data_IF_040116259989
#
_entry.id   IF_040116259989
#
_cell.length_a   1.000
_cell.length_b   1.000
_cell.length_c   1.000
_cell.angle_alpha   90.00
_cell.angle_beta   90.00
_cell.angle_gamma   90.00
#
_symmetry.space_group_name_H-M   'P 1'
#
loop_
_entity.id
_entity.type
_entity.pdbx_description
1 polymer ?
#
# COMPACT_ATOMS: atom_id res chain seq x y z
N UNK A 1 21.87 3.38 12.79
CA UNK A 1 20.52 3.49 13.15
C UNK A 1 19.51 3.24 12.28
N UNK A 2 18.93 2.44 11.20
CA UNK A 2 18.44 2.47 10.18
C UNK A 2 16.88 3.18 10.49
N UNK A 3 16.33 4.57 9.73
CA UNK A 3 15.18 5.09 10.32
C UNK A 3 14.35 4.15 9.31
N UNK A 4 13.56 3.46 10.07
CA UNK A 4 12.31 2.91 9.10
C UNK A 4 11.60 4.17 8.76
N UNK A 5 11.04 4.17 7.61
CA UNK A 5 9.94 5.90 6.83
C UNK A 5 9.34 5.57 7.97
N UNK A 6 8.76 6.92 8.10
CA UNK A 6 7.95 7.29 9.09
C UNK A 6 6.43 6.84 8.09
N UNK A 7 6.14 6.13 7.88
CA UNK A 7 5.10 5.76 7.43
C UNK A 7 3.85 6.41 8.48
N UNK A 8 2.87 7.29 7.35
CA UNK A 8 1.85 7.91 7.80
C UNK A 8 0.91 7.08 7.94
N UNK A 9 -0.67 7.55 8.54
CA UNK A 9 -1.57 6.40 8.48
C UNK A 9 -2.04 6.25 7.74
N UNK A 10 -2.06 6.82 5.96
CA UNK A 10 -2.86 6.63 5.27
C UNK A 10 -1.52 5.66 4.64
N UNK A 11 -0.44 5.68 4.65
CA UNK A 11 0.56 4.58 4.17
C UNK A 11 0.08 3.30 4.47
N UNK A 12 0.10 3.25 5.18
CA UNK A 12 -0.36 2.00 6.76
C UNK A 12 -2.05 1.62 6.56
N UNK A 13 -2.28 2.21 6.07
CA UNK A 13 -3.96 2.07 5.76
C UNK A 13 -4.11 1.34 4.32
N UNK A 14 -3.18 2.03 3.36
CA UNK A 14 -2.94 1.47 2.09
C UNK A 14 -2.77 0.07 1.94
N UNK A 15 -1.47 0.24 2.57
CA UNK A 15 -0.56 -1.24 2.57
C UNK A 15 -1.31 -2.23 2.99
N UNK A 16 -1.74 -2.05 4.31
CA UNK A 16 -2.90 -3.36 5.08
C UNK A 16 -3.79 -3.65 3.94
N UNK A 17 -4.49 -2.68 3.43
CA UNK A 17 -5.77 -2.56 2.40
C UNK A 17 -5.39 -3.40 0.87
N UNK A 18 -4.28 -3.53 0.69
CA UNK A 18 -3.36 -4.29 -0.51
C UNK A 18 -2.62 -5.73 0.12
N UNK A 19 -2.64 -5.53 1.35
CA UNK A 19 -2.38 -7.06 1.81
C UNK A 19 -3.50 -8.01 2.14
N UNK A 20 -4.87 -7.20 2.59
CA UNK A 20 -5.86 -8.22 2.82
C UNK A 20 -6.79 -8.27 1.59
N UNK A 21 -6.42 -7.66 0.49
CA UNK A 21 -7.01 -8.24 -0.73
C UNK A 21 -6.92 -9.46 -1.10
N UNK A 22 -7.32 -10.15 -1.91
CA UNK A 22 -6.56 -11.19 -2.58
C UNK A 22 -6.59 -11.07 -4.04
N UNK A 23 -5.47 -12.01 -4.19
CA UNK A 23 -4.69 -11.85 -5.75
C UNK A 23 -5.92 -11.63 -6.70
N UNK A 24 -6.78 -11.93 -6.76
CA UNK A 24 -7.97 -11.75 -7.77
C UNK A 24 -8.56 -10.28 -7.92
N UNK A 25 -8.25 -9.16 -6.89
CA UNK A 25 -8.92 -7.77 -7.16
C UNK A 25 -8.51 -7.19 -7.38
N UNK A 26 -8.48 -6.19 -8.74
CA UNK A 26 -7.99 -5.32 -9.61
C UNK A 26 -7.93 -3.99 -8.63
N UNK A 27 -6.29 -4.22 -7.82
CA UNK A 27 -6.33 -2.96 -7.01
C UNK A 27 -6.20 -1.25 -8.00
N UNK A 28 -6.99 -0.77 -8.70
CA UNK A 28 -6.10 0.51 -8.83
C UNK A 28 -6.27 1.83 -8.16
N UNK A 29 -5.63 2.58 -8.37
CA UNK A 29 -5.97 4.24 -7.06
C UNK A 29 -7.40 4.79 -6.97
N UNK A 30 -8.03 4.06 -7.35
CA UNK A 30 -8.99 4.82 -7.77
C UNK A 30 -10.20 3.80 -6.76
N UNK A 31 -9.70 2.55 -6.80
CA UNK A 31 -10.41 1.56 -6.27
C UNK A 31 -9.88 1.60 -4.77
N UNK A 32 -8.86 1.73 -4.66
CA UNK A 32 -8.15 1.95 -3.33
C UNK A 32 -8.97 3.32 -2.34
N UNK A 33 -8.84 4.11 -3.24
CA UNK A 33 -9.63 5.53 -2.88
C UNK A 33 -10.55 5.30 -2.24
N UNK A 34 -11.85 4.67 -3.17
CA UNK A 34 -12.97 4.37 -2.99
C UNK A 34 -13.36 3.96 -1.71
N UNK A 35 -13.01 2.44 -1.63
CA UNK A 35 -12.83 2.12 -0.78
C UNK A 35 -12.17 2.30 1.22
N UNK A 36 -11.31 3.22 0.81
CA UNK A 36 -10.57 3.33 2.09
C UNK A 36 -11.52 5.04 2.61
N UNK A 37 -11.32 5.18 1.55
CA UNK A 37 -12.76 6.98 1.59
C UNK A 37 -11.50 7.90 1.66
N UNK A 38 -10.82 7.79 0.98
CA UNK A 38 -9.65 8.64 0.89
C UNK A 38 -9.41 9.50 -0.29
N UNK A 39 -9.13 10.73 -0.94
CA UNK A 39 -9.24 10.68 -1.56
C UNK A 39 -8.00 10.56 -3.06
N UNK A 40 -8.32 10.41 -4.48
CA UNK A 40 -7.81 9.53 -5.00
C UNK A 40 -5.73 10.11 -5.78
N UNK A 41 -5.81 11.82 -5.15
CA UNK A 41 -4.37 11.85 -5.54
C UNK A 41 -4.20 11.90 -3.99
N UNK A 42 -4.11 11.66 -2.97
CA UNK A 42 -3.46 11.08 -1.88
C UNK A 42 -3.07 10.23 -1.77
N UNK A 43 -4.01 8.69 -2.62
CA UNK A 43 -3.93 7.71 -2.45
C UNK A 43 -2.72 7.36 -3.62
N UNK A 44 -2.92 8.33 -4.88
CA UNK A 44 -1.71 7.74 -5.61
C UNK A 44 -0.63 8.27 -5.66
N UNK A 45 -0.11 9.44 -4.55
CA UNK A 45 0.92 10.14 -4.06
C UNK A 45 1.63 8.77 -3.31
N UNK A 46 0.81 8.60 -2.31
CA UNK A 46 0.86 7.60 -0.96
C UNK A 46 1.54 6.20 -1.59
N UNK A 47 1.08 5.58 -2.99
CA UNK A 47 1.29 3.93 -4.34
C UNK A 47 2.66 5.03 -4.86
N UNK A 48 2.75 6.29 -5.18
CA UNK A 48 4.05 6.53 -5.40
C UNK A 48 5.50 5.94 -4.32
N UNK A 49 4.86 6.97 -3.59
CA UNK A 49 5.75 6.97 -1.91
C UNK A 49 6.34 5.28 -1.75
N UNK A 50 5.23 4.97 -1.59
CA UNK A 50 5.61 3.09 -0.93
C UNK A 50 6.05 2.54 -2.30
N UNK A 51 5.71 2.66 -3.93
CA UNK A 51 6.56 2.07 -4.71
C UNK A 51 8.08 2.05 -4.67
N UNK A 52 8.83 3.86 -4.50
CA UNK A 52 9.70 4.08 -4.35
C UNK A 52 10.75 3.64 -3.16
N UNK A 53 9.85 2.99 -2.38
CA UNK A 53 10.13 2.05 -1.29
C UNK A 53 10.23 0.69 -1.45
N UNK A 54 9.76 0.45 -2.64
CA UNK A 54 9.45 -0.86 -2.87
C UNK A 54 8.93 -2.05 -2.01
N UNK A 55 7.65 -1.51 -1.50
CA UNK A 55 6.62 -1.97 -0.31
C UNK A 55 5.52 -2.61 -1.53
N UNK A 56 5.32 -1.32 -2.74
CA UNK A 56 4.03 -1.85 -3.51
C UNK A 56 4.53 -2.09 -5.00
N UNK A 57 4.13 -3.01 -5.85
CA UNK A 57 4.58 -2.77 -7.29
C UNK A 57 3.33 -2.73 -8.18
N UNK A 58 3.39 -2.36 -9.12
CA UNK A 58 2.77 -2.34 -10.35
C UNK A 58 2.71 -3.26 -11.61
N UNK A 59 1.88 -4.28 -11.30
CA UNK A 59 1.67 -5.40 -11.96
C UNK A 59 0.91 -5.23 -13.77
N UNK A 60 0.30 -3.80 -13.76
CA UNK A 60 -0.25 -3.83 -15.48
C UNK A 60 -0.10 -2.68 -15.08
N UNK A 61 0.64 -1.90 -16.37
CA UNK A 61 0.50 -0.26 -16.86
C UNK A 61 -0.44 0.33 -17.19
N UNK A 62 -1.59 -0.35 -18.08
CA UNK A 62 -2.99 0.11 -18.09
C UNK A 62 -3.61 0.93 -17.30
N UNK A 63 -4.49 0.48 -16.27
CA UNK A 63 -5.32 0.89 -15.21
C UNK A 63 -3.86 0.32 -14.27
N UNK A 64 -3.22 1.47 -13.97
CA UNK A 64 -2.42 0.98 -13.08
C UNK A 64 -2.54 0.15 -11.82
N UNK A 65 -2.32 -1.36 -11.76
CA UNK A 65 -2.80 -2.73 -10.41
C UNK A 65 -1.88 -2.23 -9.76
N UNK A 66 -2.18 -2.07 -8.67
CA UNK A 66 -0.88 -2.19 -7.39
C UNK A 66 -1.38 -3.38 -6.99
N UNK A 67 -0.14 -4.13 -6.44
CA UNK A 67 0.25 -5.04 -5.42
C UNK A 67 1.50 -4.67 -4.45
N UNK A 68 1.11 -5.57 -3.19
CA UNK A 68 1.98 -5.17 -2.46
C UNK A 68 3.02 -6.19 -2.66
N UNK A 69 4.01 -5.71 -2.03
CA UNK A 69 5.25 -6.61 -2.00
C UNK A 69 5.86 -7.21 -1.16
N UNK A 70 6.46 -8.40 -1.66
CA UNK A 70 7.25 -9.34 -0.03
C UNK A 70 7.50 -8.37 1.00
N UNK A 71 8.00 -7.35 0.31
CA UNK A 71 8.76 -6.47 1.58
C UNK A 71 7.67 -5.49 2.32
N UNK A 72 6.80 -5.02 1.75
CA UNK A 72 5.93 -4.65 2.25
C UNK A 72 5.04 -5.78 2.89
N UNK A 73 4.90 -6.95 2.64
CA UNK A 73 3.70 -7.41 3.34
C UNK A 73 4.18 -7.80 4.52
N UNK A 74 5.82 -8.24 4.92
CA UNK A 74 6.32 -8.66 5.85
C UNK A 74 6.17 -7.29 6.93
N UNK A 75 6.62 -5.91 6.26
CA UNK A 75 6.48 -4.85 6.98
C UNK A 75 5.11 -4.47 7.70
N UNK A 76 3.99 -5.06 7.21
CA UNK A 76 2.85 -4.79 7.56
C UNK A 76 2.06 -5.62 8.66
N UNK A 77 3.24 -7.08 8.73
CA UNK A 77 2.86 -8.14 9.95
C UNK A 77 3.91 -7.64 10.66
N UNK A 78 5.28 -6.71 11.07
CA UNK A 78 6.09 -6.13 12.17
C UNK A 78 5.00 -4.92 12.73
N UNK A 79 4.19 -4.37 11.93
CA UNK A 79 3.27 -3.17 12.54
C UNK A 79 2.11 -3.44 12.84
N UNK A 80 2.00 -4.86 12.52
CA UNK A 80 0.61 -5.64 13.54
C UNK A 80 0.86 -6.94 14.96
N UNK A 81 2.06 -7.06 14.67
CA UNK A 81 2.90 -7.36 16.26
C UNK A 81 3.56 -5.87 16.89
N UNK A 82 3.21 -5.51 16.63
CA UNK A 82 3.65 -4.05 17.49
C UNK A 82 2.20 -3.31 18.05
N UNK A 83 1.57 -4.27 18.53
CA UNK A 83 0.01 -4.00 18.91
C UNK A 83 0.22 -4.73 20.54
N UNK A 84 0.32 -3.67 21.57
CA UNK A 84 0.00 -3.76 23.27
C UNK A 84 -0.69 -5.07 23.48
#
# INVERSE_FOLDING_TARGET
MTEQPSLSDSHRRILRYLENSSEQITLTASVIAFNLDVPSDEVERCLAELRAEGLVRVIDTGPSVYRISPIGSRLCQDLSDESP
#
